data_IF_721179090571
#
_entry.id   IF_721179090571
#
_cell.length_a   1.000
_cell.length_b   1.000
_cell.length_c   1.000
_cell.angle_alpha   90.00
_cell.angle_beta   90.00
_cell.angle_gamma   90.00
#
_symmetry.space_group_name_H-M   'P 1'
#
loop_
_entity.id
_entity.type
_entity.pdbx_description
1 polymer ?
#
# COMPACT_ATOMS: atom_id res chain seq x y z
N UNK A 1 -32.75 -5.64 7.35
CA UNK A 1 -32.50 -6.14 5.89
C UNK A 1 -32.36 -7.21 5.88
N UNK A 2 -32.79 -8.41 5.39
CA UNK A 2 -32.41 -9.74 5.22
C UNK A 2 -32.30 -9.50 3.66
N UNK A 3 -30.45 -9.61 3.79
CA UNK A 3 -29.93 -9.56 2.43
C UNK A 3 -29.29 -11.36 2.43
N UNK A 4 -29.71 -11.54 0.86
CA UNK A 4 -28.68 -12.81 0.91
C UNK A 4 -27.29 -12.75 -0.24
N UNK A 5 -26.62 -12.81 0.66
CA UNK A 5 -25.19 -12.53 -0.79
C UNK A 5 -24.73 -14.24 -1.01
N UNK A 6 -24.76 -13.72 -2.26
CA UNK A 6 -24.36 -14.55 -3.72
C UNK A 6 -22.94 -15.19 -3.27
N UNK A 7 -22.71 -16.06 -3.25
CA UNK A 7 -21.02 -16.84 -3.55
C UNK A 7 -20.25 -16.05 -4.59
N UNK A 8 -19.03 -15.88 -3.92
CA UNK A 8 -18.23 -15.27 -4.84
C UNK A 8 -17.00 -16.39 -5.30
N UNK A 9 -16.74 -16.04 -6.22
CA UNK A 9 -15.30 -17.12 -7.10
C UNK A 9 -14.82 -15.63 -7.07
N UNK A 10 -13.38 -15.71 -7.19
CA UNK A 10 -12.51 -14.12 -7.44
C UNK A 10 -11.75 -15.05 -8.13
N UNK A 11 -10.97 -14.16 -9.57
CA UNK A 11 -10.28 -14.79 -10.38
C UNK A 11 -9.02 -13.11 -10.68
N UNK A 12 -8.08 -12.96 -10.07
CA UNK A 12 -7.64 -11.17 -10.19
C UNK A 12 -6.50 -11.40 -11.16
N UNK A 13 -6.69 -10.30 -12.23
CA UNK A 13 -6.31 -10.52 -13.24
C UNK A 13 -5.09 -9.23 -12.87
N UNK A 14 -4.77 -9.10 -11.83
CA UNK A 14 -3.80 -7.73 -11.55
C UNK A 14 -3.19 -7.98 -10.69
N UNK A 15 -1.78 -8.13 -10.30
CA UNK A 15 -1.61 -8.32 -8.58
C UNK A 15 -1.25 -7.51 -7.96
N UNK A 16 -1.81 -6.92 -7.01
CA UNK A 16 -2.18 -5.83 -6.29
C UNK A 16 -3.03 -5.54 -5.10
N UNK A 17 -4.23 -5.09 -5.32
CA UNK A 17 -5.58 -5.24 -4.43
C UNK A 17 -5.66 -5.99 -3.33
N UNK A 18 -5.30 -7.19 -3.30
CA UNK A 18 -5.70 -8.58 -2.21
C UNK A 18 -7.13 -8.67 -2.16
N UNK A 19 -8.02 -7.99 -3.26
CA UNK A 19 -9.59 -8.30 -2.85
C UNK A 19 -10.22 -9.66 -3.09
N UNK A 20 -9.49 -10.12 -3.58
CA UNK A 20 -9.95 -12.17 -3.45
C UNK A 20 -9.59 -12.62 -1.89
N UNK A 21 -8.82 -12.13 -1.34
CA UNK A 21 -8.75 -12.34 0.15
C UNK A 21 -9.18 -11.19 1.70
N UNK A 22 -9.83 -10.44 0.90
CA UNK A 22 -10.90 -9.63 1.73
C UNK A 22 -12.09 -9.47 1.73
N UNK A 23 -12.24 -9.05 2.62
CA UNK A 23 -14.01 -8.45 2.94
C UNK A 23 -14.71 -7.32 2.49
N UNK A 24 -13.30 -6.60 1.86
CA UNK A 24 -13.44 -4.64 1.11
C UNK A 24 -14.16 -5.07 0.03
N UNK A 25 -15.07 -3.91 -0.64
CA UNK A 25 -15.59 -3.44 -1.43
C UNK A 25 -15.71 -1.92 -1.57
N UNK A 26 -14.53 -1.37 -2.58
CA UNK A 26 -14.51 0.03 -2.54
C UNK A 26 -15.23 1.13 -3.93
N UNK A 27 -15.95 1.23 -3.39
CA UNK A 27 -16.87 2.33 -4.77
C UNK A 27 -16.41 4.00 -4.70
N UNK A 28 -16.18 4.51 -5.72
CA UNK A 28 -15.72 6.04 -6.04
C UNK A 28 -16.75 6.46 -6.27
N UNK A 29 -17.39 7.56 -5.43
CA UNK A 29 -18.46 8.54 -5.87
C UNK A 29 -17.57 9.64 -6.92
N UNK A 30 -17.32 9.88 -8.12
CA UNK A 30 -16.44 10.39 -8.59
C UNK A 30 -17.35 12.25 -8.62
N UNK A 31 -18.57 12.24 -8.81
CA UNK A 31 -19.46 13.32 -8.72
C UNK A 31 -19.32 14.19 -7.46
N UNK A 32 -19.53 13.10 -6.46
CA UNK A 32 -19.03 13.88 -4.85
C UNK A 32 -17.81 13.70 -3.93
N UNK A 33 -17.23 13.41 -5.21
CA UNK A 33 -15.38 13.27 -4.68
C UNK A 33 -15.54 12.64 -3.08
N UNK A 34 -16.34 11.45 -3.25
CA UNK A 34 -16.26 10.40 -2.07
C UNK A 34 -15.75 9.09 -2.18
N UNK A 35 -15.31 8.57 -1.26
CA UNK A 35 -14.48 7.02 -1.36
C UNK A 35 -15.61 6.20 0.03
N UNK A 36 -16.66 5.58 -0.58
CA UNK A 36 -17.45 4.60 0.15
C UNK A 36 -16.54 3.01 -0.20
N UNK A 37 -16.61 2.96 1.84
CA UNK A 37 -15.71 0.94 1.28
C UNK A 37 -16.79 0.58 2.66
N UNK A 38 -17.40 -0.97 1.52
CA UNK A 38 -17.98 -2.06 2.49
C UNK A 38 -17.21 -2.63 3.16
N UNK A 39 -17.62 -3.25 4.43
CA UNK A 39 -16.60 -4.19 4.97
C UNK A 39 -16.83 -4.58 5.78
N UNK A 40 -18.04 -6.35 5.17
CA UNK A 40 -18.58 -7.23 5.48
C UNK A 40 -18.41 -8.66 5.71
N UNK A 41 -18.12 -9.14 6.47
CA UNK A 41 -17.74 -10.42 6.80
C UNK A 41 -17.81 -11.73 5.51
N UNK A 42 -19.38 -11.22 4.96
CA UNK A 42 -20.26 -12.31 4.20
C UNK A 42 -19.52 -11.95 2.68
N UNK A 43 -18.68 -10.37 2.86
CA UNK A 43 -17.95 -10.29 1.06
C UNK A 43 -16.94 -11.03 0.97
N UNK A 44 -15.77 -11.75 1.89
CA UNK A 44 -14.75 -12.77 1.56
C UNK A 44 -15.61 -13.66 -0.22
N UNK A 45 -14.32 -13.98 -0.96
CA UNK A 45 -15.15 -14.85 -1.30
C UNK A 45 -14.63 -16.21 -1.24
N UNK A 46 -15.58 -16.98 -1.46
CA UNK A 46 -15.63 -18.66 -0.62
C UNK A 46 -14.39 -19.10 -1.59
N UNK A 47 -13.74 -18.74 -2.78
CA UNK A 47 -12.59 -19.51 -4.00
C UNK A 47 -12.22 -18.72 -4.47
N UNK A 48 -10.70 -18.33 -4.31
CA UNK A 48 -10.00 -17.58 -4.98
C UNK A 48 -8.96 -18.59 -5.94
N UNK A 49 -9.30 -18.22 -7.03
CA UNK A 49 -8.17 -19.02 -8.30
C UNK A 49 -6.68 -17.74 -8.71
N UNK A 50 -5.79 -18.73 -8.69
CA UNK A 50 -4.60 -17.57 -8.92
C UNK A 50 -3.96 -18.32 -10.02
N UNK A 51 -4.11 -17.47 -11.52
CA UNK A 51 -3.60 -17.97 -12.84
C UNK A 51 -2.80 -16.92 -13.32
N UNK A 52 -1.87 -17.15 -13.14
CA UNK A 52 -0.36 -16.00 -13.92
C UNK A 52 -0.60 -15.37 -14.86
N UNK A 53 -0.92 -16.44 -15.81
CA UNK A 53 -0.97 -16.24 -17.21
C UNK A 53 -2.30 -15.18 -17.26
N UNK A 54 -3.09 -14.94 -16.71
CA UNK A 54 -4.18 -14.00 -16.83
C UNK A 54 -3.25 -12.35 -16.41
N UNK A 55 -2.09 -12.20 -15.98
CA UNK A 55 -1.74 -10.99 -15.97
C UNK A 55 -0.69 -10.69 -17.04
N UNK A 56 -0.31 -11.48 -18.04
CA UNK A 56 0.65 -11.62 -18.72
C UNK A 56 0.13 -9.61 -20.04
N UNK A 57 -0.87 -9.96 -20.09
CA UNK A 57 -1.32 -8.36 -20.81
C UNK A 57 -0.98 -7.05 -19.76
N UNK A 58 -0.87 -7.39 -18.65
CA UNK A 58 -1.18 -6.09 -17.78
C UNK A 58 0.15 -4.93 -18.19
N UNK A 59 -0.23 -3.92 -18.82
CA UNK A 59 0.97 -2.68 -18.67
C UNK A 59 1.90 -2.73 -17.57
N UNK A 60 3.44 -2.43 -18.05
CA UNK A 60 4.05 -1.87 -17.26
C UNK A 60 3.54 -0.58 -16.05
N UNK A 61 2.98 0.57 -16.87
CA UNK A 61 2.35 1.17 -15.53
C UNK A 61 1.32 0.56 -14.40
N UNK A 62 0.75 -0.18 -14.85
CA UNK A 62 -0.74 -0.96 -14.23
C UNK A 62 0.56 -1.87 -13.44
N UNK A 63 1.27 -2.62 -13.96
CA UNK A 63 2.10 -3.33 -12.88
C UNK A 63 2.80 -2.86 -11.77
N UNK A 64 3.48 -1.36 -12.21
CA UNK A 64 3.87 -0.98 -11.25
C UNK A 64 3.07 -0.46 -10.17
N UNK A 65 2.06 0.04 -10.53
CA UNK A 65 1.31 0.62 -9.29
C UNK A 65 0.58 -0.22 -8.66
N UNK A 66 0.10 -1.24 -9.65
CA UNK A 66 -0.64 -3.11 -8.32
C UNK A 66 0.64 -3.14 -7.44
N UNK A 67 1.81 -3.39 -8.19
CA UNK A 67 2.92 -3.92 -7.17
C UNK A 67 3.22 -3.11 -5.85
N UNK A 68 3.02 -1.56 -6.42
CA UNK A 68 3.44 -0.79 -5.30
C UNK A 68 2.31 -0.79 -4.04
N UNK A 69 1.08 -0.73 -4.34
CA UNK A 69 -0.43 -1.00 -3.61
C UNK A 69 0.37 -2.41 -3.22
N UNK A 70 0.17 -3.13 -3.18
CA UNK A 70 0.69 -4.47 -2.46
C UNK A 70 1.58 -4.27 -1.83
N UNK A 71 2.75 -3.35 -1.50
CA UNK A 71 3.97 -2.79 -0.99
C UNK A 71 3.87 -2.45 -0.08
N UNK A 72 2.80 -1.95 -0.31
CA UNK A 72 1.83 -0.16 0.55
C UNK A 72 1.20 -0.93 1.84
N UNK A 73 0.40 -2.22 1.19
CA UNK A 73 -0.62 -2.83 2.24
C UNK A 73 0.12 -3.50 3.12
N UNK A 74 1.39 -4.06 2.54
CA UNK A 74 2.71 -5.00 3.24
C UNK A 74 2.79 -4.29 4.50
N UNK A 75 3.46 -3.09 4.13
CA UNK A 75 3.95 -2.35 5.10
C UNK A 75 3.42 -1.64 6.12
N UNK A 76 2.16 -1.34 5.47
CA UNK A 76 1.60 -0.80 6.83
C UNK A 76 0.78 -1.52 7.76
N UNK A 77 0.56 -3.16 6.93
CA UNK A 77 0.72 -3.83 8.25
C UNK A 77 1.54 -4.52 9.38
N UNK A 78 3.11 -4.00 9.22
CA UNK A 78 3.98 -3.73 10.15
C UNK A 78 3.76 -2.77 10.88
N UNK A 79 3.16 -1.71 10.62
CA UNK A 79 3.39 -0.66 11.90
C UNK A 79 1.92 -0.41 11.81
N UNK A 80 0.83 -0.83 11.81
CA UNK A 80 -0.06 -0.88 12.43
C UNK A 80 -0.76 -1.48 14.11
N UNK A 81 -1.44 -0.45 14.29
CA UNK A 81 -2.14 -0.92 15.92
C UNK A 81 -2.41 -2.65 16.06
N UNK A 82 -3.22 -2.97 14.80
CA UNK A 82 -3.81 -4.31 15.23
C UNK A 82 -3.10 -5.15 14.12
N UNK A 83 -1.71 -5.14 14.37
CA UNK A 83 -0.73 -6.15 14.04
C UNK A 83 -0.37 -6.81 14.74
N UNK A 84 -0.23 -8.51 14.36
CA UNK A 84 0.30 -9.63 14.99
C UNK A 84 1.10 -9.94 14.57
N UNK A 85 1.73 -11.49 15.26
CA UNK A 85 3.18 -11.92 14.44
C UNK A 85 2.63 -13.05 13.47
N UNK A 86 1.45 -13.16 13.28
CA UNK A 86 0.78 -14.25 11.98
C UNK A 86 0.65 -12.63 10.99
N UNK A 87 -0.13 -11.83 10.85
CA UNK A 87 -0.06 -10.63 9.96
C UNK A 87 1.41 -10.03 9.53
N UNK A 88 2.13 -9.92 10.07
CA UNK A 88 3.78 -9.40 10.32
C UNK A 88 4.17 -10.59 9.31
N UNK A 89 4.18 -11.62 9.47
CA UNK A 89 4.59 -13.08 8.73
C UNK A 89 4.09 -12.78 7.24
N UNK A 90 3.24 -12.52 7.03
CA UNK A 90 2.55 -12.22 5.93
C UNK A 90 2.90 -11.09 5.03
N UNK A 91 2.61 -9.96 5.67
CA UNK A 91 3.80 -9.12 5.02
C UNK A 91 5.20 -8.82 4.84
N UNK A 92 5.99 -9.44 5.53
CA UNK A 92 7.15 -9.28 5.26
C UNK A 92 7.47 -10.43 4.43
N UNK A 93 6.73 -11.57 4.62
CA UNK A 93 7.18 -12.47 3.22
C UNK A 93 6.49 -11.60 1.75
N UNK A 94 5.41 -10.98 1.41
CA UNK A 94 4.90 -9.96 0.70
C UNK A 94 5.99 -9.02 0.30
N UNK A 95 6.12 -7.87 1.24
CA UNK A 95 7.23 -7.17 0.84
C UNK A 95 8.54 -8.05 0.32
N UNK A 96 9.43 -8.80 1.03
CA UNK A 96 10.52 -9.48 0.08
C UNK A 96 10.15 -9.80 -1.32
N UNK A 97 8.96 -10.65 -1.73
CA UNK A 97 8.73 -11.23 -2.85
C UNK A 97 8.40 -9.63 -3.73
N UNK A 98 8.31 -8.40 -3.25
CA UNK A 98 7.54 -7.51 -4.43
C UNK A 98 9.26 -6.35 -4.68
N UNK A 99 9.93 -6.94 -3.72
CA UNK A 99 10.85 -5.79 -3.55
C UNK A 99 12.12 -6.44 -4.60
N UNK A 100 12.37 -7.61 -4.41
CA UNK A 100 12.92 -8.41 -5.22
C UNK A 100 12.16 -8.98 -6.83
N UNK A 101 11.21 -8.60 -6.76
CA UNK A 101 10.84 -9.09 -8.56
C UNK A 101 9.68 -7.41 -8.87
N UNK A 102 9.31 -6.85 -8.48
CA UNK A 102 8.61 -5.72 -8.80
C UNK A 102 9.43 -4.96 -10.10
N UNK A 103 11.30 -4.14 -9.64
CA UNK A 103 11.72 -3.82 -11.07
C UNK A 103 12.01 -4.90 -12.24
N UNK A 104 12.76 -6.18 -11.40
CA UNK A 104 12.55 -6.89 -12.79
C UNK A 104 11.42 -7.40 -13.76
N UNK A 105 9.99 -7.67 -12.83
CA UNK A 105 8.94 -7.69 -13.60
C UNK A 105 8.71 -6.43 -14.31
N UNK A 106 8.57 -5.05 -14.32
CA UNK A 106 8.68 -4.05 -14.80
C UNK A 106 9.32 -3.79 -16.17
N UNK A 107 10.59 -4.71 -16.33
CA UNK A 107 12.03 -4.82 -17.26
C UNK A 107 11.05 -5.97 -18.03
N UNK A 108 10.82 -6.88 -17.88
CA UNK A 108 10.31 -8.14 -18.55
C UNK A 108 9.15 -8.63 -17.95
N UNK A 109 7.97 -8.24 -18.70
CA UNK A 109 6.55 -8.32 -18.52
C UNK A 109 5.99 -9.90 -18.76
N UNK A 110 6.92 -10.63 -19.97
CA UNK A 110 6.56 -11.46 -20.23
C UNK A 110 6.99 -12.96 -19.33
N UNK A 111 7.77 -12.46 -18.35
CA UNK A 111 8.23 -14.41 -17.47
C UNK A 111 7.34 -14.18 -16.43
N UNK A 112 6.45 -15.35 -16.68
CA UNK A 112 5.62 -15.95 -15.83
C UNK A 112 5.66 -16.55 -14.44
N UNK A 113 6.79 -16.22 -14.14
CA UNK A 113 7.70 -16.65 -12.95
C UNK A 113 7.66 -15.26 -12.19
N UNK A 114 8.06 -14.55 -12.48
CA UNK A 114 7.76 -13.05 -12.15
C UNK A 114 6.06 -12.42 -11.84
N UNK A 115 5.11 -12.83 -12.93
CA UNK A 115 4.31 -12.73 -12.33
C UNK A 115 3.15 -13.67 -11.42
N UNK A 116 4.07 -14.46 -11.32
CA UNK A 116 3.49 -15.89 -10.10
C UNK A 116 3.82 -15.12 -8.98
N UNK A 117 5.35 -15.26 -8.85
CA UNK A 117 5.83 -14.35 -7.55
C UNK A 117 5.04 -12.89 -6.90
N UNK A 118 4.39 -12.17 -7.93
CA UNK A 118 4.36 -10.74 -7.46
C UNK A 118 2.50 -11.36 -7.33
N UNK A 119 1.90 -12.39 -8.25
CA UNK A 119 -0.23 -12.88 -7.60
C UNK A 119 0.13 -13.55 -6.03
N UNK A 120 1.50 -14.16 -5.60
CA UNK A 120 1.78 -14.80 -4.38
C UNK A 120 1.95 -13.59 -3.26
N UNK A 121 2.82 -12.56 -4.07
CA UNK A 121 2.69 -11.39 -2.99
C UNK A 121 2.16 -10.46 -2.70
N UNK A 122 0.98 -10.25 -3.60
CA UNK A 122 -0.22 -9.91 -3.21
C UNK A 122 -1.47 -10.42 -2.77
N UNK A 123 -1.34 -11.67 -2.81
CA UNK A 123 -2.34 -12.76 -1.98
C UNK A 123 -1.88 -12.36 -0.72
N UNK A 124 -0.40 -12.39 0.35
CA UNK A 124 0.36 -12.19 1.35
C UNK A 124 -0.05 -10.96 1.40
N UNK A 125 0.14 -10.09 0.60
CA UNK A 125 -0.23 -8.69 1.42
C UNK A 125 -1.63 -8.92 1.68
N UNK A 126 -2.65 -9.30 1.10
CA UNK A 126 -4.67 -9.15 1.13
C UNK A 126 -4.51 -9.98 2.54
N UNK A 127 -3.95 -11.00 2.56
CA UNK A 127 -4.11 -11.86 3.90
C UNK A 127 -3.41 -11.28 5.09
N UNK A 128 -2.45 -10.38 4.82
CA UNK A 128 -2.17 -9.20 6.11
C UNK A 128 -2.97 -8.10 6.08
N UNK A 129 -3.39 -7.05 5.60
CA UNK A 129 -4.30 -6.27 6.12
C UNK A 129 -5.43 -6.31 5.90
N UNK A 130 -6.01 -7.85 5.48
CA UNK A 130 -7.56 -8.20 5.91
C UNK A 130 -7.73 -7.94 7.17
N UNK A 131 -6.46 -8.24 8.09
CA UNK A 131 -6.87 -8.44 9.45
C UNK A 131 -6.39 -6.89 10.30
N UNK A 132 -5.54 -6.40 9.59
CA UNK A 132 -4.64 -5.08 10.36
C UNK A 132 -6.23 -3.58 9.63
N UNK A 133 -6.22 -4.48 8.60
CA UNK A 133 -6.92 -2.65 7.69
C UNK A 133 -5.47 -1.37 7.17
N UNK A 134 -5.91 -1.30 6.32
CA UNK A 134 -5.14 0.24 6.11
C UNK A 134 -4.52 1.11 7.14
N UNK A 135 -3.54 1.69 6.97
CA UNK A 135 -2.84 2.88 7.50
C UNK A 135 -2.83 4.27 6.64
N UNK A 136 -1.77 4.82 7.77
CA UNK A 136 -1.54 6.20 7.09
C UNK A 136 -1.42 6.25 5.23
N UNK A 137 -0.45 5.63 4.75
CA UNK A 137 -0.39 5.42 3.59
C UNK A 137 -1.37 5.53 2.62
N UNK A 138 -2.22 4.90 2.89
CA UNK A 138 -3.74 4.89 2.11
C UNK A 138 -4.61 6.14 2.79
N UNK A 139 -4.43 6.73 3.82
CA UNK A 139 -5.14 7.91 4.42
C UNK A 139 -4.59 9.52 3.38
N UNK A 140 -3.52 9.31 3.00
CA UNK A 140 -2.73 10.46 2.34
C UNK A 140 -3.13 9.80 0.76
N UNK A 141 -3.25 8.78 0.69
CA UNK A 141 -4.03 8.53 -0.99
C UNK A 141 -5.32 8.90 -1.48
N UNK A 142 -6.16 9.15 -0.53
CA UNK A 142 -7.56 9.57 -0.73
C UNK A 142 -7.41 11.17 -1.46
N UNK A 143 -6.67 11.69 -0.34
CA UNK A 143 -6.47 13.35 -0.85
C UNK A 143 -5.96 13.50 -1.94
N UNK A 144 -4.57 12.55 -2.73
CA UNK A 144 -3.60 12.75 -3.66
C UNK A 144 -4.24 11.95 -4.54
N UNK A 145 -5.07 10.87 -4.84
CA UNK A 145 -6.12 10.53 -5.90
C UNK A 145 -7.08 11.68 -5.98
N UNK A 146 -8.00 12.49 -5.17
CA UNK A 146 -9.09 13.40 -5.53
C UNK A 146 -8.43 14.44 -5.94
N UNK A 147 -7.59 15.25 -5.33
CA UNK A 147 -7.43 16.76 -5.53
C UNK A 147 -6.05 16.12 -6.21
N UNK A 148 -5.23 15.70 -6.15
CA UNK A 148 -4.33 15.86 -7.61
C UNK A 148 -4.39 14.57 -8.75
N UNK A 149 -5.29 13.85 -8.80
CA UNK A 149 -5.36 13.33 -9.79
C UNK A 149 -4.20 11.94 -9.75
N UNK A 150 -3.67 11.35 -8.85
CA UNK A 150 -2.70 10.38 -9.02
C UNK A 150 -3.60 9.40 -8.60
N UNK A 151 -2.85 8.31 -9.57
CA UNK A 151 -3.54 6.75 -9.46
C UNK A 151 -2.71 6.18 -7.81
N UNK A 152 -4.21 5.28 -7.60
CA UNK A 152 -4.02 4.88 -6.45
C UNK A 152 -3.04 4.11 -5.68
N UNK A 153 -2.22 3.36 -6.70
CA UNK A 153 -1.18 2.31 -6.09
C UNK A 153 0.26 3.48 -5.95
N UNK A 154 0.74 4.60 -6.54
CA UNK A 154 1.11 5.77 -6.68
C UNK A 154 0.85 6.51 -5.25
N UNK A 155 -0.17 6.78 -5.12
CA UNK A 155 -1.06 7.36 -4.51
C UNK A 155 -0.53 7.09 -3.01
N UNK A 156 -0.95 5.95 -2.70
CA UNK A 156 -0.95 5.08 -1.43
C UNK A 156 1.26 4.79 -1.50
N UNK A 157 1.39 4.87 -1.94
CA UNK A 157 3.17 4.11 -1.81
C UNK A 157 4.21 5.04 -2.05
N UNK A 158 4.22 6.44 -2.35
CA UNK A 158 5.12 7.22 -2.38
C UNK A 158 5.66 8.07 -1.35
N UNK A 159 5.00 8.03 0.10
CA UNK A 159 5.47 8.23 1.25
C UNK A 159 6.04 7.26 2.38
N UNK A 160 6.09 6.14 1.35
CA UNK A 160 6.32 4.71 1.71
C UNK A 160 7.64 4.90 3.30
N UNK A 161 8.87 5.50 2.10
CA UNK A 161 10.23 5.86 2.50
C UNK A 161 10.28 6.76 3.90
N UNK A 162 9.66 8.33 3.24
CA UNK A 162 8.89 8.51 4.48
C UNK A 162 8.70 8.36 5.72
N UNK A 163 7.63 7.40 5.88
CA UNK A 163 6.91 6.70 6.92
C UNK A 163 7.82 5.87 7.75
N UNK A 164 8.83 4.56 6.73
CA UNK A 164 9.49 4.22 7.51
C UNK A 164 10.90 4.80 8.14
N UNK A 165 11.47 6.28 7.67
CA UNK A 165 11.92 6.89 8.23
C UNK A 165 11.67 7.22 9.76
N UNK A 166 9.93 7.34 9.84
CA UNK A 166 9.39 7.90 10.83
C UNK A 166 9.28 6.94 11.98
N UNK A 167 9.41 5.67 11.43
CA UNK A 167 9.24 4.49 12.77
C UNK A 167 10.59 3.79 13.14
N UNK A 168 11.34 4.01 12.15
CA UNK A 168 12.72 3.24 12.50
C UNK A 168 13.07 3.88 13.85
N UNK A 169 14.17 3.12 14.68
CA UNK A 169 14.76 3.36 16.15
C UNK A 169 13.62 3.71 17.06
N UNK A 170 12.47 3.19 16.66
CA UNK A 170 11.05 3.56 17.95
C UNK A 170 10.66 2.21 18.23
N UNK A 171 10.49 0.95 17.83
CA UNK A 171 10.36 -0.03 17.80
C UNK A 171 11.14 -1.63 17.54
N UNK A 172 11.98 -1.65 18.31
CA UNK A 172 12.75 -3.21 18.20
C UNK A 172 12.52 -4.29 17.09
N UNK A 173 11.20 -4.29 17.47
CA UNK A 173 10.51 -5.23 16.59
C UNK A 173 9.90 -5.34 14.82
N UNK A 174 9.75 -3.24 14.54
CA UNK A 174 10.07 -2.89 13.67
C UNK A 174 11.16 -3.14 12.90
N UNK A 175 12.30 -2.78 13.42
CA UNK A 175 13.69 -2.79 12.90
C UNK A 175 14.46 -3.66 13.14
N UNK A 176 13.93 -4.73 13.33
CA UNK A 176 14.06 -6.42 13.12
C UNK A 176 13.56 -6.75 11.73
N UNK A 177 12.25 -6.28 11.91
CA UNK A 177 11.43 -6.71 10.60
C UNK A 177 11.84 -5.70 9.02
N UNK A 178 12.04 -4.48 9.40
CA UNK A 178 12.73 -3.79 8.48
C UNK A 178 13.87 -4.41 7.61
N UNK A 179 14.80 -4.68 8.73
CA UNK A 179 16.15 -5.25 8.56
C UNK A 179 16.03 -6.54 7.68
N UNK A 180 15.04 -7.53 7.82
CA UNK A 180 14.64 -8.48 7.55
C UNK A 180 14.29 -8.43 5.83
N UNK A 181 13.56 -7.27 5.66
CA UNK A 181 13.38 -6.85 4.23
C UNK A 181 13.88 -6.16 3.05
N UNK A 182 15.02 -5.01 3.56
CA UNK A 182 15.71 -3.98 3.10
C UNK A 182 17.42 -4.44 3.57
N UNK A 183 17.46 -5.18 4.43
CA UNK A 183 18.97 -5.47 4.78
C UNK A 183 19.44 -4.28 5.70
N UNK A 184 20.76 -3.48 6.26
CA UNK A 184 20.82 -2.62 6.64
C UNK A 184 20.63 -1.17 6.02
N UNK A 185 20.53 -1.18 4.52
CA UNK A 185 19.75 -0.01 3.79
C UNK A 185 18.95 0.52 4.10
N UNK A 186 17.56 -0.45 5.09
CA UNK A 186 16.11 0.47 4.87
C UNK A 186 15.70 1.30 4.54
N UNK A 187 15.02 2.11 4.12
CA UNK A 187 14.45 3.08 3.34
C UNK A 187 15.24 3.52 2.41
N UNK A 188 16.69 3.66 2.25
CA UNK A 188 17.38 3.79 1.18
C UNK A 188 17.39 2.99 0.36
N UNK A 189 17.24 1.53 0.23
CA UNK A 189 16.72 0.34 -0.66
C UNK A 189 15.68 0.47 -1.12
N UNK A 190 14.55 1.25 -0.35
CA UNK A 190 13.00 1.59 -1.41
C UNK A 190 13.20 2.57 -1.71
N UNK A 191 14.45 3.82 -1.62
CA UNK A 191 14.06 4.58 -2.21
C UNK A 191 14.70 4.33 -4.30
N UNK A 192 16.12 3.64 -3.63
CA UNK A 192 16.38 2.73 -4.64
C UNK A 192 14.97 2.30 -5.91
N UNK A 193 14.81 1.57 -5.51
CA UNK A 193 13.54 0.43 -5.84
C UNK A 193 12.81 1.85 -6.64
N UNK A 194 11.95 2.63 -5.95
CA UNK A 194 11.32 3.75 -6.64
C UNK A 194 11.96 4.67 -7.61
N UNK A 195 13.10 4.82 -7.84
CA UNK A 195 13.68 5.33 -8.46
C UNK A 195 13.69 4.69 -9.82
N UNK A 196 14.39 3.42 -9.35
CA UNK A 196 14.52 2.36 -10.93
C UNK A 196 13.16 2.13 -11.44
N UNK A 197 12.04 2.24 -10.94
CA UNK A 197 10.51 2.53 -11.37
C UNK A 197 9.82 3.65 -11.72
N UNK A 198 10.65 4.96 -11.82
CA UNK A 198 10.10 6.39 -12.25
C UNK A 198 9.54 6.41 -11.54
N UNK A 199 8.96 6.53 -10.17
CA UNK A 199 8.15 6.82 -8.77
C UNK A 199 8.93 8.08 -7.92
N UNK A 200 8.58 9.16 -8.63
CA UNK A 200 8.98 10.31 -7.09
C UNK A 200 8.48 10.13 -6.12
N UNK A 201 9.54 10.21 -5.02
CA UNK A 201 8.91 9.85 -3.28
C UNK A 201 8.69 11.42 -2.95
N UNK A 202 8.38 12.39 -3.64
CA UNK A 202 8.45 14.19 -2.97
C UNK A 202 6.71 14.49 -3.58
N UNK A 203 6.71 14.76 -2.32
CA UNK A 203 5.45 15.31 -2.85
C UNK A 203 5.17 16.98 -3.51
N UNK A 204 6.40 17.50 -3.64
CA UNK A 204 6.56 18.34 -4.22
C UNK A 204 6.55 17.96 -6.09
N UNK A 205 7.34 16.77 -6.54
CA UNK A 205 6.75 16.12 -7.80
C UNK A 205 5.32 15.88 -8.31
N UNK A 206 4.93 16.01 -7.32
CA UNK A 206 3.08 15.98 -7.78
C UNK A 206 1.87 17.23 -7.18
N UNK A 207 3.23 18.40 -7.57
CA UNK A 207 2.35 19.71 -7.33
C UNK A 207 1.84 20.03 -6.14
N UNK A 208 2.68 19.46 -4.74
CA UNK A 208 1.61 19.38 -3.37
C UNK A 208 2.93 20.93 -2.69
N UNK A 209 2.25 21.84 -2.48
CA UNK A 209 2.84 22.98 -2.15
C UNK A 209 2.98 23.23 -0.57
N UNK A 210 3.39 24.07 0.44
CA UNK A 210 3.03 23.69 1.79
C UNK A 210 2.01 24.53 2.42
N UNK A 211 1.10 25.42 1.61
CA UNK A 211 -0.69 25.08 1.67
C UNK A 211 -0.96 24.18 1.51
N UNK A 212 -0.76 23.30 0.70
CA UNK A 212 -1.47 22.35 0.69
C UNK A 212 -1.40 21.21 1.50
N UNK A 213 -0.09 20.65 1.62
CA UNK A 213 0.50 20.26 2.66
C UNK A 213 -0.27 20.56 4.01
N UNK A 214 -0.47 21.39 4.57
CA UNK A 214 -1.68 22.29 5.62
C UNK A 214 -2.90 21.70 5.23
N UNK A 215 -3.15 21.49 4.38
CA UNK A 215 -4.64 21.31 3.67
C UNK A 215 -4.72 19.91 3.96
N UNK A 216 -3.53 18.42 3.47
CA UNK A 216 -3.54 17.68 3.74
C UNK A 216 -3.59 17.34 5.26
N UNK A 217 -2.76 17.63 6.03
CA UNK A 217 -2.55 17.46 7.36
C UNK A 217 -4.07 18.00 8.27
N UNK A 218 -5.56 18.89 7.29
CA UNK A 218 -6.76 18.75 8.18
C UNK A 218 -7.38 17.97 7.35
N UNK A 219 -7.28 17.50 6.16
CA UNK A 219 -7.86 16.36 5.73
C UNK A 219 -7.93 15.14 6.37
N UNK A 220 -6.37 14.77 6.78
CA UNK A 220 -6.33 13.60 7.53
C UNK A 220 -6.85 13.64 9.32
N UNK A 221 -7.19 15.04 9.61
CA UNK A 221 -7.23 14.50 11.03
C UNK A 221 -9.20 14.06 11.20
N UNK A 222 -9.07 13.10 12.59
CA UNK A 222 -10.00 12.29 12.58
C UNK A 222 -10.20 11.09 11.67
N UNK A 223 -8.79 10.73 10.65
CA UNK A 223 -9.34 9.67 9.70
C UNK A 223 -8.55 8.63 10.72
N UNK A 224 -9.77 7.77 10.55
CA UNK A 224 -9.68 6.22 11.46
C UNK A 224 -8.57 5.77 11.01
N UNK A 225 -7.94 5.64 9.64
CA UNK A 225 -6.65 4.85 9.30
C UNK A 225 -5.75 5.44 9.61
N UNK A 226 -5.26 7.28 10.01
CA UNK A 226 -4.41 7.61 10.57
C UNK A 226 -4.39 7.07 12.18
N UNK A 227 -5.27 6.64 12.58
CA UNK A 227 -5.69 5.97 13.93
C UNK A 227 -5.04 4.61 14.08
N UNK A 228 -5.31 3.79 12.85
CA UNK A 228 -4.79 2.02 12.86
C UNK A 228 -3.13 2.70 12.89
N UNK A 229 -2.19 3.33 13.02
CA UNK A 229 -0.75 3.88 12.24
C UNK A 229 -0.41 3.76 13.82
N UNK A 230 1.04 2.87 14.00
CA UNK A 230 1.92 4.06 15.22
C UNK A 230 2.54 5.05 14.99
N UNK A 231 2.34 5.35 13.90
CA UNK A 231 2.93 6.81 13.56
C UNK A 231 1.76 7.68 13.48
N UNK A 232 2.16 8.90 14.42
CA UNK A 232 0.99 9.93 14.58
C UNK A 232 0.88 11.15 13.78
N UNK A 233 -0.12 11.60 13.03
CA UNK A 233 -0.29 12.92 12.13
C UNK A 233 1.15 13.93 12.43
N UNK A 234 1.18 14.22 14.46
CA UNK A 234 1.89 15.57 14.08
C UNK A 234 3.33 15.32 14.07
N UNK A 235 3.89 13.89 14.21
CA UNK A 235 5.00 13.30 14.05
C UNK A 235 5.31 13.89 12.27
N UNK A 236 4.33 13.41 11.91
CA UNK A 236 4.74 13.60 10.25
C UNK A 236 4.44 15.02 9.70
N UNK A 237 3.72 15.80 10.66
CA UNK A 237 3.82 17.25 9.90
C UNK A 237 5.08 17.97 10.70
N UNK A 238 5.45 17.35 11.92
CA UNK A 238 6.65 18.15 12.07
C UNK A 238 7.47 17.78 11.82
N UNK A 239 8.17 16.46 11.06
CA UNK A 239 9.24 15.41 11.01
C UNK A 239 9.09 17.01 8.98
N UNK A 240 8.24 16.75 8.20
CA UNK A 240 8.21 17.76 6.81
C UNK A 240 8.09 19.30 7.05
N UNK A 241 7.83 19.70 8.20
CA UNK A 241 7.38 21.44 7.65
C UNK A 241 9.10 21.68 9.10
N UNK A 242 9.92 21.25 10.07
CA UNK A 242 11.02 21.67 10.33
C UNK A 242 12.25 21.37 9.53
N UNK A 243 12.59 20.74 8.48
CA UNK A 243 13.17 20.43 7.54
C UNK A 243 13.37 21.53 6.58
N UNK A 244 12.49 22.49 6.04
CA UNK A 244 12.65 23.86 5.40
C UNK A 244 13.09 25.22 6.19
N UNK A 245 13.01 25.19 7.69
CA UNK A 245 14.13 26.10 8.18
C UNK A 245 15.64 26.54 8.83
N UNK A 246 16.02 25.39 7.32
CA UNK A 246 17.63 26.01 7.21
C UNK A 246 17.84 26.15 6.31
#
# INVERSE_FOLDING_TARGET
KDYKIIPIISIPTTAGTGSEVTPYSTIWDTREKQKYSLNLPDLFSEVAIYDPLLTLTVPKNVTIQTGLDALSHSLESIWNKNSTPITIGYAVKSAKLIVNNLVRLSNNLDNIDLRDNMMIACMYAGLSFSNTQTAIAHAISYYMTTHKGLTHGIACSFTLPMLIDSVIGRYEFIDKVFKEIFGELGSTKLRELFEELGVSTEFSSYGVNERELTELGKFLKGNERVDNSLITLEELIQKKFLKHDK
#
